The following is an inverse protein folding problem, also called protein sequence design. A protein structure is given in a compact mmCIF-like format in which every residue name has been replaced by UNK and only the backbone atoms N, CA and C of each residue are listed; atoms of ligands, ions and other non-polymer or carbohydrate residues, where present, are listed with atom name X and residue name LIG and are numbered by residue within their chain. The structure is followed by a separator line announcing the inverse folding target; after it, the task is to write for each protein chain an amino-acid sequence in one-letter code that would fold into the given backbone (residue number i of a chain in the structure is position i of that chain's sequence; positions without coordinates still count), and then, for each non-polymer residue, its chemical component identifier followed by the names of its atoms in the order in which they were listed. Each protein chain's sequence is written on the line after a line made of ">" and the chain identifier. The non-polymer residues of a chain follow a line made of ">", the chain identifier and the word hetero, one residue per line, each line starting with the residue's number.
data_IF_219959358963
#
_entry.id   IF_219959358963
#
_cell.length_a   1.000
_cell.length_b   1.000
_cell.length_c   1.000
_cell.angle_alpha   90.00
_cell.angle_beta   90.00
_cell.angle_gamma   90.00
#
_symmetry.space_group_name_H-M   'P 1'
#
loop_
_entity.id
_entity.type
_entity.pdbx_description
1 polymer ?
#
# COMPACT_ATOMS: atom_id res chain seq x y z
N UNK A 1 46.84 -31.83 -25.26
CA UNK A 1 45.68 -32.24 -24.38
C UNK A 1 44.71 -31.69 -23.98
N UNK A 2 43.76 -32.18 -25.21
CA UNK A 2 42.18 -31.26 -25.13
C UNK A 2 41.06 -31.77 -24.28
N UNK A 3 40.66 -31.16 -23.16
CA UNK A 3 39.43 -31.46 -22.34
C UNK A 3 37.99 -32.31 -22.66
N UNK A 4 37.83 -33.14 -22.65
CA UNK A 4 36.34 -33.36 -23.01
C UNK A 4 35.45 -32.86 -22.52
N UNK A 5 34.82 -31.71 -23.23
CA UNK A 5 33.72 -31.20 -22.79
C UNK A 5 31.98 -31.64 -22.56
N UNK A 6 32.21 -32.25 -21.10
CA UNK A 6 30.91 -32.93 -20.78
C UNK A 6 29.74 -32.23 -21.75
N UNK A 7 28.43 -33.44 -22.74
CA UNK A 7 27.21 -32.40 -22.71
C UNK A 7 26.31 -31.80 -22.14
N UNK A 8 25.82 -30.51 -21.92
CA UNK A 8 24.77 -30.37 -21.14
C UNK A 8 23.64 -31.28 -21.01
N UNK A 9 23.18 -31.64 -19.55
CA UNK A 9 21.65 -32.43 -19.72
C UNK A 9 20.53 -32.12 -20.58
N UNK A 10 19.57 -32.70 -21.22
CA UNK A 10 18.60 -32.21 -21.89
C UNK A 10 17.78 -31.85 -21.09
N UNK A 11 17.19 -30.13 -21.47
CA UNK A 11 16.01 -29.76 -20.51
C UNK A 11 15.12 -30.73 -20.26
N UNK A 12 14.31 -30.66 -19.28
CA UNK A 12 13.00 -31.63 -19.06
C UNK A 12 12.45 -30.42 -19.66
N UNK A 13 10.97 -30.55 -20.19
CA UNK A 13 9.72 -29.88 -20.55
C UNK A 13 9.00 -30.64 -19.99
N UNK A 14 8.15 -29.53 -18.68
CA UNK A 14 7.09 -30.14 -18.16
C UNK A 14 5.82 -29.84 -19.14
N UNK A 15 4.97 -30.25 -18.82
CA UNK A 15 3.34 -30.20 -19.45
C UNK A 15 3.14 -28.59 -19.23
N UNK A 16 2.51 -27.71 -19.84
CA UNK A 16 1.79 -26.48 -19.36
C UNK A 16 0.70 -26.73 -18.67
N UNK A 17 0.65 -26.03 -17.60
CA UNK A 17 -0.09 -26.02 -16.28
C UNK A 17 -1.65 -25.78 -17.13
N UNK A 18 -2.38 -26.53 -17.30
CA UNK A 18 -3.43 -25.81 -18.43
C UNK A 18 -4.61 -25.43 -17.40
N UNK A 19 -5.43 -24.09 -17.59
CA UNK A 19 -6.30 -23.37 -16.78
C UNK A 19 -7.32 -24.40 -16.02
N UNK A 20 -7.70 -25.66 -16.29
CA UNK A 20 -8.35 -26.60 -15.92
C UNK A 20 -8.21 -26.67 -14.09
N UNK A 21 -6.89 -26.51 -14.09
CA UNK A 21 -6.25 -26.97 -12.77
C UNK A 21 -7.02 -26.40 -11.04
N UNK A 22 -7.11 -25.13 -11.85
CA UNK A 22 -8.20 -24.23 -10.60
C UNK A 22 -9.65 -24.68 -10.70
N UNK A 23 -10.08 -24.72 -12.03
CA UNK A 23 -11.72 -25.10 -11.84
C UNK A 23 -11.89 -26.68 -11.09
N UNK A 24 -11.15 -27.42 -11.26
CA UNK A 24 -11.18 -28.61 -10.95
C UNK A 24 -10.94 -28.72 -9.25
N UNK A 25 -10.14 -27.98 -8.56
CA UNK A 25 -9.84 -27.69 -7.12
C UNK A 25 -10.89 -27.16 -6.51
N UNK A 26 -11.52 -26.07 -7.64
CA UNK A 26 -12.45 -25.33 -7.08
C UNK A 26 -13.86 -26.16 -6.72
N UNK A 27 -14.15 -27.02 -7.60
CA UNK A 27 -15.14 -28.31 -7.89
C UNK A 27 -15.01 -29.10 -7.01
N UNK A 28 -13.67 -29.16 -6.45
CA UNK A 28 -13.33 -30.58 -5.62
C UNK A 28 -13.52 -30.36 -3.97
N UNK A 29 -13.14 -28.87 -4.04
CA UNK A 29 -13.24 -28.32 -2.64
C UNK A 29 -14.54 -28.21 -1.96
N UNK A 30 -15.09 -27.18 -2.96
CA UNK A 30 -16.79 -27.35 -2.84
C UNK A 30 -17.82 -29.08 -2.92
N UNK A 31 -16.86 -29.62 -3.09
CA UNK A 31 -17.75 -31.25 -2.99
C UNK A 31 -17.13 -31.77 -1.79
N UNK A 32 -16.15 -31.35 -0.79
CA UNK A 32 -15.67 -31.60 0.08
C UNK A 32 -15.78 -30.73 1.28
N UNK A 33 -16.68 -29.36 1.19
CA UNK A 33 -16.58 -28.67 1.96
C UNK A 33 -15.70 -28.26 2.85
N UNK A 34 -14.46 -28.29 2.39
CA UNK A 34 -13.28 -27.35 2.63
C UNK A 34 -12.74 -25.74 1.97
N UNK A 35 -12.55 -25.02 2.73
CA UNK A 35 -12.32 -23.43 2.41
C UNK A 35 -11.02 -23.74 0.95
N UNK A 36 -11.36 -23.32 0.12
CA UNK A 36 -10.27 -23.26 -1.29
C UNK A 36 -8.89 -22.40 -0.27
N UNK A 37 -9.17 -21.43 0.13
CA UNK A 37 -7.56 -21.32 1.27
C UNK A 37 -6.84 -21.48 1.73
N UNK A 38 -7.52 -23.36 2.48
CA UNK A 38 -6.55 -24.32 3.22
C UNK A 38 -5.74 -25.40 1.92
N UNK A 39 -5.93 -24.99 1.10
CA UNK A 39 -5.43 -25.59 -0.45
C UNK A 39 -4.02 -24.34 -0.81
N UNK A 40 -3.06 -24.58 -1.47
CA UNK A 40 -1.93 -23.91 -1.81
C UNK A 40 -2.59 -22.91 -3.09
N UNK A 41 -2.48 -21.92 -3.39
CA UNK A 41 -2.81 -20.88 -4.41
C UNK A 41 -2.44 -21.12 -5.59
N UNK A 42 -3.18 -20.30 -6.76
CA UNK A 42 -2.75 -20.27 -7.86
C UNK A 42 -0.94 -20.27 -8.50
N UNK A 43 -0.07 -18.70 -7.77
CA UNK A 43 1.11 -18.17 -6.94
C UNK A 43 1.80 -18.96 -6.34
N UNK A 44 0.93 -20.12 -5.65
CA UNK A 44 2.20 -20.81 -5.02
C UNK A 44 2.10 -22.57 -5.90
N UNK A 45 1.33 -22.64 -6.18
CA UNK A 45 1.38 -23.91 -7.48
C UNK A 45 2.00 -23.89 -8.96
N UNK A 46 2.22 -22.23 -9.31
CA UNK A 46 3.16 -21.79 -10.22
C UNK A 46 4.18 -21.81 -9.39
N UNK A 47 4.77 -21.30 -8.67
CA UNK A 47 5.79 -21.10 -8.03
C UNK A 47 6.55 -22.41 -7.67
N UNK A 48 5.68 -23.67 -7.11
CA UNK A 48 5.96 -25.29 -7.19
C UNK A 48 6.63 -25.79 -8.58
N UNK A 49 5.92 -25.62 -9.31
CA UNK A 49 5.84 -25.80 -10.72
C UNK A 49 6.90 -25.32 -11.52
N UNK A 50 7.56 -23.85 -11.22
CA UNK A 50 8.80 -23.68 -11.49
C UNK A 50 10.05 -24.24 -11.28
N UNK A 51 9.98 -24.34 -9.41
CA UNK A 51 11.49 -24.98 -9.36
C UNK A 51 11.27 -26.75 -9.56
N UNK A 52 10.51 -27.14 -10.00
CA UNK A 52 10.13 -28.20 -9.95
C UNK A 52 11.61 -29.62 -11.22
N UNK A 53 11.92 -28.55 -12.07
CA UNK A 53 13.04 -28.78 -13.05
C UNK A 53 14.65 -29.06 -11.81
N UNK A 54 14.90 -27.89 -11.51
CA UNK A 54 15.57 -28.16 -10.58
C UNK A 54 15.51 -29.25 -9.27
N UNK A 55 14.91 -29.56 -8.68
CA UNK A 55 14.39 -30.32 -7.97
C UNK A 55 14.87 -31.44 -8.53
N UNK A 56 14.22 -32.01 -9.50
CA UNK A 56 14.06 -33.00 -10.53
C UNK A 56 15.35 -33.67 -10.76
N UNK A 57 16.05 -32.63 -11.82
CA UNK A 57 17.89 -32.51 -11.98
C UNK A 57 18.81 -33.32 -11.15
N UNK A 58 18.34 -32.98 -9.45
CA UNK A 58 19.25 -33.88 -8.43
C UNK A 58 19.06 -34.88 -8.17
N UNK A 59 17.79 -35.70 -8.65
CA UNK A 59 17.38 -37.03 -9.10
C UNK A 59 17.90 -37.46 -9.99
N UNK A 60 18.37 -39.11 -9.88
CA UNK A 60 19.26 -39.66 -10.94
C UNK A 60 17.99 -40.01 -11.94
N UNK A 61 17.96 -40.10 -13.32
CA UNK A 61 17.25 -40.36 -14.07
C UNK A 61 16.65 -41.77 -13.76
N UNK A 62 16.77 -42.74 -13.50
CA UNK A 62 16.24 -44.44 -13.46
C UNK A 62 15.06 -44.20 -11.70
N UNK A 63 15.10 -42.78 -11.61
CA UNK A 63 14.61 -43.07 -10.11
C UNK A 63 13.27 -42.19 -10.26
N UNK A 64 13.81 -41.36 -11.55
CA UNK A 64 12.20 -40.53 -12.09
C UNK A 64 10.99 -40.97 -12.54
N UNK A 65 10.05 -41.67 -11.73
CA UNK A 65 8.62 -42.00 -11.73
C UNK A 65 7.79 -41.27 -11.50
N UNK A 66 6.57 -41.24 -11.85
CA UNK A 66 5.66 -40.66 -11.53
C UNK A 66 5.08 -40.34 -10.28
N UNK A 67 5.39 -41.53 -9.27
CA UNK A 67 4.85 -41.27 -7.90
C UNK A 67 5.82 -40.47 -7.36
N UNK A 68 7.64 -40.74 -7.85
CA UNK A 68 8.47 -39.68 -7.25
C UNK A 68 8.06 -37.72 -7.74
N UNK A 69 7.49 -37.56 -8.62
CA UNK A 69 7.04 -36.46 -9.20
C UNK A 69 5.71 -36.23 -8.55
N UNK A 70 4.77 -37.10 -8.17
CA UNK A 70 4.03 -36.73 -7.29
C UNK A 70 4.11 -36.53 -6.15
N UNK A 71 4.99 -36.71 -5.84
CA UNK A 71 5.89 -36.67 -4.22
C UNK A 71 6.76 -35.49 -3.83
N UNK A 72 7.45 -35.08 -5.18
CA UNK A 72 7.82 -33.78 -5.02
C UNK A 72 6.86 -32.86 -5.16
N UNK A 73 6.28 -32.92 -5.99
CA UNK A 73 5.02 -31.95 -6.08
C UNK A 73 4.18 -31.49 -4.57
N UNK A 74 3.86 -32.62 -4.18
CA UNK A 74 3.70 -32.60 -2.76
C UNK A 74 4.42 -32.37 -1.54
N UNK A 75 5.36 -32.76 -1.25
CA UNK A 75 6.20 -32.06 -0.42
C UNK A 75 6.65 -30.70 -1.24
N UNK A 76 6.85 -29.93 -2.40
CA UNK A 76 7.16 -28.82 -2.45
C UNK A 76 5.42 -27.46 -1.60
N UNK A 77 4.22 -28.22 -2.29
CA UNK A 77 3.35 -27.77 -1.76
C UNK A 77 3.16 -28.02 -0.53
N UNK A 78 3.75 -28.49 0.88
CA UNK A 78 3.50 -28.90 2.01
C UNK A 78 5.08 -27.64 2.18
N UNK A 79 6.25 -28.17 1.67
CA UNK A 79 7.23 -26.80 2.07
C UNK A 79 6.47 -25.50 1.93
N UNK A 80 5.90 -25.24 0.56
CA UNK A 80 4.83 -24.05 0.18
C UNK A 80 3.97 -23.09 1.48
N UNK A 81 3.51 -24.26 2.30
CA UNK A 81 2.37 -24.35 3.47
C UNK A 81 3.44 -23.87 4.61
N UNK A 82 4.72 -24.74 4.72
CA UNK A 82 5.21 -24.71 5.73
C UNK A 82 6.10 -23.75 5.48
N UNK A 83 6.50 -23.06 4.04
CA UNK A 83 7.47 -21.81 3.85
C UNK A 83 6.83 -20.83 4.06
N UNK A 84 5.24 -20.85 4.06
CA UNK A 84 4.33 -19.63 4.53
C UNK A 84 4.30 -19.91 6.41
N UNK A 85 6.23 -19.68 6.89
CA UNK A 85 6.43 -19.30 8.18
C UNK A 85 5.12 -17.94 8.52
N UNK A 86 4.57 -18.39 9.36
CA UNK A 86 3.84 -17.32 10.37
C UNK A 86 5.05 -15.90 10.30
N UNK A 87 5.04 -15.26 9.41
CA UNK A 87 5.65 -14.31 9.43
C UNK A 87 5.22 -13.25 10.66
N UNK A 88 6.01 -13.26 11.50
CA UNK A 88 5.66 -12.03 12.62
C UNK A 88 5.10 -10.68 11.89
N UNK A 89 3.67 -10.16 12.41
CA UNK A 89 3.36 -8.76 12.11
C UNK A 89 4.49 -8.04 12.34
N UNK A 90 4.58 -6.92 11.31
CA UNK A 90 5.77 -6.14 11.66
C UNK A 90 4.81 -4.59 12.26
N UNK A 91 5.42 -4.15 13.44
CA UNK A 91 4.89 -2.99 14.17
C UNK A 91 6.03 -2.20 14.17
N UNK A 92 5.68 -0.92 13.55
CA UNK A 92 5.90 0.53 13.83
C UNK A 92 5.57 0.72 15.61
N UNK A 93 6.28 1.75 16.55
CA UNK A 93 6.20 2.04 17.68
C UNK A 93 6.37 3.46 17.80
N UNK A 94 5.87 4.54 17.97
CA UNK A 94 5.61 5.77 17.50
C UNK A 94 5.52 6.04 19.25
N UNK A 95 6.38 7.31 19.15
CA UNK A 95 6.68 8.19 20.59
C UNK A 95 7.33 9.38 20.88
N UNK A 96 7.06 10.40 21.50
CA UNK A 96 8.29 11.14 22.06
C UNK A 96 9.89 11.00 22.02
N UNK A 97 10.35 11.83 22.28
CA UNK A 97 11.93 11.57 22.83
C UNK A 97 11.73 11.74 24.35
N UNK A 98 11.60 11.95 24.79
CA UNK A 98 10.72 12.40 26.12
C UNK A 98 10.31 10.68 26.47
N UNK A 99 9.45 9.98 25.76
CA UNK A 99 9.24 8.52 26.12
C UNK A 99 9.68 7.40 25.63
N UNK A 100 10.69 7.70 25.51
CA UNK A 100 11.49 6.49 24.69
C UNK A 100 11.64 5.03 25.10
N UNK A 101 11.91 5.41 26.43
CA UNK A 101 11.78 4.40 27.36
C UNK A 101 10.68 3.59 27.52
N UNK A 102 9.08 4.24 27.05
CA UNK A 102 7.95 3.42 26.96
C UNK A 102 7.68 2.84 25.95
N UNK A 103 8.66 3.00 24.76
CA UNK A 103 8.80 2.17 23.53
C UNK A 103 9.18 1.35 23.36
N UNK A 104 10.85 1.80 24.11
CA UNK A 104 11.87 0.44 24.58
C UNK A 104 11.05 -0.75 25.02
N UNK A 105 10.05 -0.42 26.44
CA UNK A 105 9.38 -1.76 27.16
C UNK A 105 8.24 -2.31 26.25
N UNK A 106 7.94 -1.17 25.80
CA UNK A 106 6.57 -1.64 24.96
C UNK A 106 6.94 -2.70 23.89
N UNK A 107 8.39 -2.61 23.03
CA UNK A 107 9.20 -3.57 22.05
C UNK A 107 9.10 -4.62 22.66
N UNK A 108 10.18 -4.76 24.11
CA UNK A 108 10.42 -5.86 24.87
C UNK A 108 9.09 -6.41 25.42
N UNK A 109 7.61 -5.92 25.56
CA UNK A 109 6.78 -6.67 26.02
C UNK A 109 6.40 -7.49 24.53
N UNK A 110 6.54 -7.39 23.47
CA UNK A 110 6.05 -7.88 22.49
C UNK A 110 6.96 -8.48 21.37
N UNK A 111 8.44 -8.75 21.96
CA UNK A 111 9.60 -9.52 21.17
C UNK A 111 9.08 -10.75 20.44
N UNK A 112 8.40 -11.84 21.22
CA UNK A 112 8.13 -12.97 20.30
C UNK A 112 7.06 -13.46 19.89
N UNK A 113 6.08 -11.70 19.78
CA UNK A 113 4.80 -12.08 18.78
C UNK A 113 4.84 -11.21 17.37
N UNK A 114 5.66 -10.21 17.39
CA UNK A 114 5.77 -9.52 16.33
C UNK A 114 7.18 -8.65 15.88
N UNK A 115 7.51 -8.27 14.87
CA UNK A 115 8.61 -7.62 13.83
C UNK A 115 8.34 -6.07 14.56
N UNK A 116 8.51 -5.84 16.16
CA UNK A 116 8.43 -4.33 15.76
C UNK A 116 9.85 -3.70 16.08
N UNK A 117 9.82 -2.36 15.46
CA UNK A 117 10.78 -1.31 15.53
C UNK A 117 10.50 0.19 15.69
N UNK A 118 11.25 0.42 16.61
CA UNK A 118 11.18 1.68 17.28
C UNK A 118 11.43 3.03 16.25
N UNK A 119 10.61 4.19 16.77
CA UNK A 119 11.10 5.40 15.50
C UNK A 119 12.53 5.95 15.55
N UNK A 120 13.17 5.59 16.69
CA UNK A 120 14.68 6.23 16.78
C UNK A 120 15.35 5.06 16.23
N UNK A 121 15.36 3.95 16.15
CA UNK A 121 16.42 2.26 15.90
C UNK A 121 16.34 2.70 14.25
N UNK A 122 17.00 3.78 13.49
CA UNK A 122 17.75 3.37 12.34
C UNK A 122 16.12 3.53 11.03
N UNK A 123 14.95 4.20 11.54
CA UNK A 123 13.88 4.58 10.93
C UNK A 123 14.07 5.79 9.45
N UNK A 124 15.06 7.10 10.55
CA UNK A 124 15.58 7.84 9.63
C UNK A 124 16.40 8.32 8.82
N UNK A 125 17.16 7.67 7.79
CA UNK A 125 18.17 7.54 7.36
C UNK A 125 18.73 8.94 6.59
N UNK A 126 19.95 8.99 6.82
CA UNK A 126 20.65 10.24 6.14
C UNK A 126 20.08 10.49 5.52
N UNK A 127 19.95 12.17 4.93
CA UNK A 127 19.68 12.16 3.81
C UNK A 127 18.44 12.53 3.33
N UNK A 128 17.13 11.68 4.04
CA UNK A 128 16.12 11.89 3.67
C UNK A 128 15.46 12.84 4.91
N UNK A 129 13.96 13.18 4.40
CA UNK A 129 13.18 13.84 5.30
C UNK A 129 12.59 12.63 6.13
N UNK A 130 12.46 13.35 7.52
CA UNK A 130 11.71 12.44 8.33
C UNK A 130 10.05 11.96 7.62
N UNK A 131 9.42 13.05 6.95
CA UNK A 131 8.36 12.42 6.11
C UNK A 131 8.64 11.02 5.19
N UNK A 132 9.61 11.46 4.84
CA UNK A 132 9.99 10.02 3.47
C UNK A 132 10.48 9.08 4.52
N UNK A 133 10.81 8.79 5.44
CA UNK A 133 11.09 7.78 6.33
C UNK A 133 9.81 7.26 7.05
N UNK A 134 8.88 7.70 7.43
CA UNK A 134 8.11 7.46 8.03
C UNK A 134 6.72 7.02 6.82
N UNK A 135 7.06 7.29 5.58
CA UNK A 135 6.07 6.50 4.18
C UNK A 135 6.66 5.29 4.21
N UNK A 136 8.16 5.28 4.13
CA UNK A 136 8.49 3.57 3.66
C UNK A 136 8.21 2.78 4.98
N UNK A 137 8.04 3.22 6.01
CA UNK A 137 7.54 2.60 7.02
C UNK A 137 6.23 2.04 7.18
N UNK A 138 5.30 2.97 7.19
CA UNK A 138 3.84 2.68 6.66
C UNK A 138 3.98 1.37 5.97
N UNK A 139 4.55 1.86 4.82
CA UNK A 139 4.46 0.88 3.28
C UNK A 139 4.79 -0.79 3.99
N UNK A 140 5.85 -0.72 5.23
CA UNK A 140 6.49 -1.65 5.55
C UNK A 140 5.98 -2.41 6.62
N UNK A 141 4.70 -1.67 7.41
CA UNK A 141 4.00 -2.39 8.43
C UNK A 141 2.73 -2.94 8.67
N UNK A 142 2.55 -3.56 9.62
CA UNK A 142 1.37 -4.34 9.53
C UNK A 142 0.02 -3.84 10.60
N UNK A 143 0.99 -3.10 11.46
CA UNK A 143 0.49 -2.69 12.67
C UNK A 143 1.26 -1.05 13.15
N UNK A 144 0.81 0.08 13.45
CA UNK A 144 1.20 1.17 14.42
C UNK A 144 1.18 1.12 15.85
N UNK A 145 1.90 0.80 16.95
CA UNK A 145 1.68 1.30 18.22
C UNK A 145 2.51 2.61 18.40
N UNK A 146 1.11 3.47 19.10
CA UNK A 146 1.57 4.89 19.50
C UNK A 146 1.81 5.42 21.25
N UNK A 147 2.63 5.55 21.82
CA UNK A 147 2.88 5.93 22.96
C UNK A 147 2.77 7.29 23.18
N UNK A 148 1.28 7.79 23.84
CA UNK A 148 0.49 9.18 24.49
C UNK A 148 0.47 9.33 25.62
N UNK A 149 1.75 9.68 26.09
CA UNK A 149 1.90 10.22 27.34
C UNK A 149 2.50 11.51 27.31
N UNK A 150 1.93 12.31 28.46
CA UNK A 150 1.88 13.96 28.59
C UNK A 150 3.80 13.98 28.71
N UNK A 151 3.97 15.42 27.58
CA UNK A 151 5.40 15.70 27.36
C UNK A 151 5.53 17.05 27.43
N UNK A 152 4.20 17.78 27.98
CA UNK A 152 4.46 19.30 27.58
C UNK A 152 3.04 19.71 28.28
N UNK A 153 2.94 21.14 29.05
CA UNK A 153 1.52 21.74 29.54
C UNK A 153 1.63 22.82 28.53
N UNK A 154 0.22 22.28 28.00
CA UNK A 154 -0.16 23.39 27.01
C UNK A 154 -1.78 24.17 27.92
N UNK A 155 -1.19 25.89 27.96
CA UNK A 155 -2.45 26.48 28.47
C UNK A 155 -3.44 26.66 27.35
N UNK A 156 -4.37 25.84 27.96
CA UNK A 156 -5.61 26.21 27.06
C UNK A 156 -6.76 26.43 27.73
N UNK A 157 -7.75 27.94 27.66
CA UNK A 157 -8.36 28.80 28.11
C UNK A 157 -8.34 28.88 29.38
N UNK A 158 -7.23 29.23 29.98
CA UNK A 158 -6.92 29.89 31.22
C UNK A 158 -6.59 28.53 32.50
N UNK A 159 -6.87 27.33 31.48
CA UNK A 159 -6.41 25.68 32.48
C UNK A 159 -5.28 25.39 31.96
N UNK A 160 -4.22 25.13 32.33
CA UNK A 160 -3.31 23.94 32.17
C UNK A 160 -3.52 22.75 32.06
N UNK A 161 -3.34 22.37 30.92
CA UNK A 161 -3.65 20.72 30.47
C UNK A 161 -2.56 20.21 29.85
N UNK A 162 -2.15 18.74 29.90
CA UNK A 162 -1.32 17.96 29.81
C UNK A 162 -1.46 17.31 28.21
N UNK A 163 -0.51 17.69 27.72
CA UNK A 163 -0.42 17.07 26.19
C UNK A 163 0.30 16.23 25.40
N UNK A 164 0.02 15.59 24.57
CA UNK A 164 0.97 14.79 24.04
C UNK A 164 1.56 15.69 22.60
N UNK A 165 3.22 15.47 22.32
CA UNK A 165 3.42 16.22 21.45
C UNK A 165 2.42 15.84 19.85
N UNK A 166 2.22 17.16 19.14
CA UNK A 166 2.00 17.21 18.24
C UNK A 166 2.28 16.58 16.80
N UNK A 167 3.94 15.88 17.02
CA UNK A 167 4.21 15.07 15.86
C UNK A 167 3.96 13.47 16.56
N UNK A 168 3.92 13.09 16.92
CA UNK A 168 3.13 11.54 17.37
C UNK A 168 1.64 11.03 17.12
N UNK A 169 0.55 12.68 17.54
CA UNK A 169 -0.24 12.88 16.98
C UNK A 169 -0.64 13.03 15.35
N UNK A 170 0.37 13.46 14.55
CA UNK A 170 0.39 13.64 13.10
C UNK A 170 0.93 12.09 12.74
N UNK A 171 2.11 11.87 13.21
CA UNK A 171 2.31 10.24 12.71
C UNK A 171 1.26 9.15 12.60
N UNK A 172 0.51 9.13 14.25
CA UNK A 172 -0.55 8.53 14.34
C UNK A 172 -1.74 8.30 13.22
N UNK A 173 -1.87 9.97 12.95
CA UNK A 173 -2.94 10.36 11.97
C UNK A 173 -2.30 9.42 10.75
N UNK A 174 -0.82 10.08 10.08
CA UNK A 174 -0.43 8.99 8.95
C UNK A 174 -0.84 7.48 8.55
N UNK A 175 -0.45 6.95 10.10
CA UNK A 175 -0.97 5.00 10.01
C UNK A 175 -2.47 5.02 10.20
N UNK A 176 -3.03 5.63 10.76
CA UNK A 176 -4.78 5.51 10.45
C UNK A 176 -4.92 5.47 9.00
N UNK A 177 -4.50 6.84 8.63
CA UNK A 177 -5.07 6.94 6.86
C UNK A 177 -4.25 5.61 5.99
N UNK A 178 -3.36 5.15 6.55
CA UNK A 178 -2.81 4.09 5.71
C UNK A 178 -3.10 2.83 5.95
N UNK A 179 -3.06 2.48 7.58
CA UNK A 179 -3.35 0.85 8.23
C UNK A 179 -5.02 0.70 8.06
N UNK A 180 -5.73 1.99 8.68
CA UNK A 180 -6.80 1.88 9.12
C UNK A 180 -7.06 1.64 10.93
N UNK A 181 -7.79 2.77 11.67
CA UNK A 181 -8.11 2.65 12.84
C UNK A 181 -8.00 1.23 13.92
N UNK A 182 -8.26 0.17 13.24
CA UNK A 182 -8.45 -0.74 13.85
C UNK A 182 -6.87 -1.61 14.22
N UNK A 183 -5.84 -1.32 13.19
CA UNK A 183 -4.17 -1.39 13.24
C UNK A 183 -3.47 0.10 13.85
N UNK A 184 -3.68 0.62 14.55
CA UNK A 184 -3.15 1.73 15.26
C UNK A 184 -3.61 1.63 16.55
N UNK A 185 -2.67 1.27 17.71
CA UNK A 185 -3.37 1.07 18.79
C UNK A 185 -2.25 2.17 19.65
N UNK A 186 -3.22 2.64 20.54
CA UNK A 186 -2.66 3.83 21.31
C UNK A 186 -2.52 3.37 23.02
N UNK A 187 -0.95 3.75 23.38
CA UNK A 187 -0.70 3.45 24.63
C UNK A 187 -0.65 4.96 25.68
N UNK A 188 -1.67 4.87 26.65
CA UNK A 188 -1.91 6.00 27.59
C UNK A 188 -1.66 5.61 29.00
N UNK A 189 -0.65 6.51 29.48
CA UNK A 189 -0.91 6.85 31.17
C UNK A 189 -2.43 6.60 31.96
N UNK A 190 -2.54 5.57 32.87
CA UNK A 190 -3.60 5.35 33.68
C UNK A 190 -4.04 6.79 34.66
N UNK A 191 -4.58 7.56 34.65
CA UNK A 191 -5.18 8.70 35.99
C UNK A 191 -4.81 10.11 35.27
N UNK A 192 -4.59 10.25 33.80
CA UNK A 192 -4.57 11.17 33.27
C UNK A 192 -6.03 11.61 32.48
N UNK A 193 -6.88 12.00 34.04
CA UNK A 193 -8.08 12.53 33.28
C UNK A 193 -8.59 13.44 32.20
N UNK A 194 -6.87 13.78 32.11
CA UNK A 194 -7.09 15.46 31.08
C UNK A 194 -6.37 15.42 30.06
N UNK A 195 -5.78 14.12 29.32
CA UNK A 195 -4.87 14.17 27.99
C UNK A 195 -5.90 14.68 26.78
N UNK A 196 -5.48 16.02 26.51
CA UNK A 196 -6.10 16.17 25.62
C UNK A 196 -5.75 15.92 24.34
N UNK A 197 -6.51 14.46 24.03
CA UNK A 197 -6.84 13.92 22.72
C UNK A 197 -7.23 14.66 21.67
N UNK A 198 -7.18 14.71 20.07
CA UNK A 198 -8.10 15.43 19.17
C UNK A 198 -9.20 14.22 18.95
N UNK A 199 -10.38 15.60 19.38
CA UNK A 199 -11.83 14.85 19.00
C UNK A 199 -11.94 13.30 18.13
N UNK A 200 -11.57 13.84 16.72
CA UNK A 200 -11.34 12.82 16.33
C UNK A 200 -10.68 11.25 16.09
N UNK A 201 -10.12 11.10 17.87
CA UNK A 201 -9.82 10.09 17.97
C UNK A 201 -10.44 9.47 19.23
N UNK A 202 -11.64 9.80 19.66
CA UNK A 202 -12.93 9.67 20.84
C UNK A 202 -13.44 8.35 19.99
N UNK A 203 -12.96 7.37 19.27
CA UNK A 203 -13.91 6.63 18.54
C UNK A 203 -12.17 4.94 18.87
N UNK A 204 -10.85 5.42 18.94
CA UNK A 204 -9.72 4.62 19.60
C UNK A 204 -10.16 4.29 21.05
N UNK A 205 -10.10 2.65 21.84
CA UNK A 205 -10.38 2.75 22.64
C UNK A 205 -8.26 2.35 23.00
N UNK A 206 -8.17 3.52 23.97
CA UNK A 206 -6.71 3.44 24.49
C UNK A 206 -6.06 1.86 25.45
N UNK A 207 -5.13 1.59 24.88
CA UNK A 207 -4.51 0.41 26.10
C UNK A 207 -4.11 1.21 27.65
N UNK A 208 -4.13 1.58 28.75
CA UNK A 208 -3.75 2.07 29.85
C UNK A 208 -2.84 1.37 30.20
N UNK A 209 -1.79 1.73 30.98
CA UNK A 209 -0.85 1.10 31.48
C UNK A 209 -0.70 2.30 33.18
N UNK A 210 0.05 1.49 33.70
CA UNK A 210 -0.08 2.18 35.32
C UNK A 210 2.06 3.34 35.43
N UNK A 211 1.63 3.93 35.15
CA UNK A 211 3.18 5.33 35.18
C UNK A 211 3.61 4.90 36.48
N UNK A 212 2.98 5.01 37.53
CA UNK A 212 3.68 4.86 39.03
C UNK A 212 3.60 3.92 39.82
N UNK A 213 3.81 2.65 39.23
CA UNK A 213 4.21 1.77 39.77
C UNK A 213 5.75 1.60 40.63
N UNK A 214 5.35 0.66 41.87
CA UNK A 214 6.58 0.89 42.47
C UNK A 214 7.37 0.30 42.57
N UNK A 215 7.65 -0.46 41.75
CA UNK A 215 9.13 -1.12 41.40
C UNK A 215 9.78 -0.67 40.13
N UNK A 216 8.90 0.66 39.82
CA UNK A 216 9.65 0.92 38.43
C UNK A 216 9.82 -0.10 37.36
N UNK A 217 9.24 -0.67 37.43
CA UNK A 217 9.57 -1.78 36.32
C UNK A 217 8.30 -1.40 35.28
N UNK A 218 9.14 -0.84 34.40
CA UNK A 218 8.26 -0.48 32.88
C UNK A 218 7.63 -1.55 32.23
N UNK A 219 8.42 -2.32 32.02
CA UNK A 219 7.86 -4.12 30.69
C UNK A 219 6.93 -4.43 32.00
N UNK A 220 6.70 -4.33 32.98
CA UNK A 220 5.20 -5.09 34.11
C UNK A 220 4.32 -4.42 34.38
N UNK A 221 4.54 -2.65 33.83
CA UNK A 221 3.57 -2.09 33.97
C UNK A 221 2.95 -1.97 32.59
N UNK A 222 3.44 -1.84 31.58
CA UNK A 222 3.18 -2.23 30.18
C UNK A 222 2.52 -3.82 29.81
N UNK A 223 2.92 -4.68 30.54
CA UNK A 223 2.58 -5.96 30.30
C UNK A 223 1.25 -6.50 29.79
N UNK A 224 0.19 -5.92 31.02
CA UNK A 224 -1.58 -5.64 30.40
C UNK A 224 -2.26 -4.77 29.34
N UNK A 225 -1.57 -3.80 28.57
CA UNK A 225 -1.40 -3.07 27.39
C UNK A 225 -0.90 -3.74 26.33
N UNK A 226 0.03 -3.92 26.28
CA UNK A 226 0.97 -4.86 25.49
C UNK A 226 0.21 -6.56 24.64
N UNK A 227 -0.56 -6.70 26.10
CA UNK A 227 -0.70 -8.66 25.88
C UNK A 227 -2.34 -8.09 25.25
N UNK A 228 -3.19 -6.83 25.65
CA UNK A 228 -4.51 -6.81 24.95
C UNK A 228 -4.11 -6.55 23.67
N UNK A 229 -3.14 -5.68 22.99
CA UNK A 229 -2.30 -5.38 21.55
C UNK A 229 -1.95 -6.46 21.16
N UNK A 230 -1.32 -7.32 21.94
CA UNK A 230 -0.91 -8.88 21.35
C UNK A 230 -2.45 -9.36 20.62
N UNK A 231 -3.33 -9.50 21.53
CA UNK A 231 -4.37 -10.38 21.15
C UNK A 231 -5.09 -9.72 19.83
N UNK A 232 -5.41 -8.40 20.18
CA UNK A 232 -5.71 -7.34 18.65
C UNK A 232 -4.79 -8.11 17.09
N UNK A 233 -3.46 -7.93 17.47
CA UNK A 233 -2.77 -8.41 16.81
C UNK A 233 -2.86 -9.79 16.11
N UNK A 234 -2.79 -10.77 16.96
CA UNK A 234 -3.12 -12.08 16.44
C UNK A 234 -4.62 -12.10 15.77
N UNK A 235 -5.60 -11.35 16.30
CA UNK A 235 -6.76 -11.30 15.48
C UNK A 235 -7.05 -10.86 14.35
N UNK A 236 -5.85 -9.97 14.08
CA UNK A 236 -6.46 -9.17 12.58
C UNK A 236 -5.21 -10.17 11.59
N UNK A 237 -4.26 -10.40 12.04
CA UNK A 237 -2.90 -10.93 10.88
C UNK A 237 -2.55 -9.75 10.25
N UNK A 238 -1.28 -9.97 9.64
CA UNK A 238 -0.93 -9.29 8.74
C UNK A 238 -1.42 -8.44 7.96
N UNK A 239 -1.04 -7.26 7.54
CA UNK A 239 -1.60 -6.90 6.29
C UNK A 239 -1.17 -7.96 4.89
N UNK A 240 -2.21 -8.69 4.36
CA UNK A 240 -2.32 -8.79 3.34
C UNK A 240 -1.77 -8.41 2.28
N UNK A 241 -0.68 -7.76 2.06
CA UNK A 241 -0.30 -6.77 0.60
C UNK A 241 -1.71 -7.35 0.12
N UNK A 242 -2.37 -6.19 -0.48
CA UNK A 242 -3.31 -6.25 -1.67
C UNK A 242 -2.17 -6.37 -2.77
N UNK A 243 -2.84 -7.03 -3.63
CA UNK A 243 -1.92 -7.28 -4.58
C UNK A 243 -1.08 -6.32 -5.29
N UNK A 244 -0.20 -6.02 -5.72
CA UNK A 244 0.57 -4.35 -6.37
C UNK A 244 -0.52 -4.76 -7.80
N UNK A 245 -1.45 -3.33 -7.22
CA UNK A 245 -2.52 -3.29 -8.05
C UNK A 245 -1.56 -3.96 -9.55
N UNK A 246 -2.29 -5.00 -9.87
CA UNK A 246 -2.00 -5.94 -11.02
C UNK A 246 -2.56 -4.66 -11.80
N UNK A 247 -1.33 -4.46 -12.97
CA UNK A 247 -1.67 -3.92 -14.15
C UNK A 247 -2.81 -4.69 -14.64
N UNK A 248 -4.12 -4.24 -14.08
CA UNK A 248 -5.23 -4.66 -14.58
C UNK A 248 -5.47 -4.31 -15.64
N UNK A 249 -4.95 -4.67 -16.82
CA UNK A 249 -4.99 -4.40 -18.13
C UNK A 249 -6.59 -4.76 -18.68
N UNK A 250 -7.64 -5.07 -18.01
CA UNK A 250 -8.84 -5.23 -17.55
C UNK A 250 -8.87 -3.31 -17.22
N UNK A 251 -9.00 -2.45 -18.01
CA UNK A 251 -9.95 -1.49 -17.49
C UNK A 251 -10.91 -1.86 -17.25
N UNK A 252 -11.77 -1.11 -16.03
CA UNK A 252 -13.24 -1.15 -16.00
C UNK A 252 -13.69 -1.22 -16.93
N UNK A 253 -14.47 -1.67 -17.23
CA UNK A 253 -15.69 -1.07 -18.11
C UNK A 253 -16.54 -0.81 -17.82
N UNK A 254 -16.74 0.19 -16.60
CA UNK A 254 -17.66 1.56 -16.77
C UNK A 254 -17.66 1.51 -17.90
N UNK A 255 -19.41 1.09 -18.68
CA UNK A 255 -19.56 1.98 -20.04
C UNK A 255 -19.23 3.72 -18.98
N UNK A 256 -17.96 4.00 -19.69
CA UNK A 256 -18.45 5.55 -19.26
C UNK A 256 -18.87 5.98 -20.63
N UNK A 257 -20.16 6.74 -19.89
CA UNK A 257 -21.27 7.20 -21.24
C UNK A 257 -20.15 8.81 -21.40
N UNK A 258 -19.15 8.73 -22.29
CA UNK A 258 -18.12 9.32 -22.62
C UNK A 258 -19.31 10.37 -23.50
N UNK A 259 -18.68 11.81 -23.06
CA UNK A 259 -20.01 12.83 -23.81
C UNK A 259 -19.78 13.27 -24.77
N UNK A 260 -20.94 12.73 -25.40
CA UNK A 260 -20.73 12.89 -26.97
C UNK A 260 -21.34 14.11 -27.56
N UNK A 261 -22.30 14.57 -26.82
CA UNK A 261 -23.45 15.75 -27.04
C UNK A 261 -22.12 16.94 -27.86
N UNK A 262 -22.04 17.75 -28.62
CA UNK A 262 -20.98 18.34 -29.52
C UNK A 262 -21.41 19.85 -28.16
N UNK A 263 -22.65 20.29 -27.66
CA UNK A 263 -23.06 21.34 -26.68
C UNK A 263 -21.44 21.42 -25.88
N UNK A 264 -21.86 20.50 -24.66
CA UNK A 264 -21.64 19.57 -23.97
C UNK A 264 -19.83 19.38 -23.71
N UNK A 265 -19.80 18.84 -25.51
CA UNK A 265 -18.19 18.65 -25.27
C UNK A 265 -17.55 20.17 -25.48
N UNK A 266 -18.31 20.85 -26.69
CA UNK A 266 -17.87 22.47 -26.29
C UNK A 266 -17.31 23.52 -24.97
N UNK A 267 -18.40 23.21 -24.13
CA UNK A 267 -18.95 23.78 -22.69
C UNK A 267 -17.40 22.94 -21.78
N UNK A 268 -17.42 21.75 -22.16
CA UNK A 268 -16.22 21.28 -21.41
C UNK A 268 -14.90 21.20 -21.53
N UNK A 269 -14.95 21.48 -23.13
CA UNK A 269 -13.20 22.36 -23.27
C UNK A 269 -12.97 23.67 -23.18
N UNK A 270 -13.99 24.07 -23.35
CA UNK A 270 -14.11 25.80 -22.68
C UNK A 270 -14.06 26.21 -21.26
N UNK A 271 -14.36 25.24 -20.10
CA UNK A 271 -13.77 25.33 -18.79
C UNK A 271 -12.50 25.44 -18.78
N UNK A 272 -12.02 23.68 -19.37
CA UNK A 272 -10.37 23.08 -19.15
C UNK A 272 -9.57 24.22 -20.02
N UNK A 273 -10.13 25.09 -20.83
CA UNK A 273 -9.18 26.16 -21.34
C UNK A 273 -8.76 27.13 -20.05
N UNK A 274 -10.40 27.90 -20.03
CA UNK A 274 -10.38 28.69 -18.53
C UNK A 274 -9.55 28.34 -17.53
N UNK A 275 -9.29 27.71 -17.02
CA UNK A 275 -8.70 26.50 -15.78
C UNK A 275 -7.18 27.11 -16.27
N UNK A 276 -6.79 26.75 -17.12
CA UNK A 276 -5.33 27.04 -17.71
C UNK A 276 -4.67 28.29 -17.81
N UNK A 277 -3.32 28.72 -17.27
CA UNK A 277 -2.97 29.64 -17.47
C UNK A 277 -2.21 29.59 -18.93
N UNK A 278 -1.98 30.88 -19.45
CA UNK A 278 -1.88 31.56 -20.51
C UNK A 278 -0.81 30.65 -21.61
N UNK A 279 0.64 30.13 -20.76
CA UNK A 279 1.78 30.00 -21.42
C UNK A 279 1.44 28.28 -21.52
N UNK A 280 0.21 27.41 -20.47
CA UNK A 280 -0.20 26.07 -21.11
C UNK A 280 -1.15 26.06 -22.17
N UNK A 281 -1.97 26.85 -22.10
CA UNK A 281 -2.45 27.03 -23.60
C UNK A 281 -2.02 27.48 -24.95
N UNK A 282 -0.40 28.27 -25.06
CA UNK A 282 0.19 28.05 -26.03
C UNK A 282 1.13 27.31 -26.24
N UNK A 283 0.92 26.17 -25.59
CA UNK A 283 2.09 24.94 -25.30
C UNK A 283 1.10 24.00 -27.35
N UNK A 284 2.67 23.12 -27.71
CA UNK A 284 1.28 22.00 -28.23
C UNK A 284 0.52 20.95 -27.49
N UNK A 285 -1.07 21.13 -27.23
CA UNK A 285 -2.21 20.40 -26.83
C UNK A 285 -2.50 19.28 -27.41
N UNK A 286 -2.05 18.20 -27.67
CA UNK A 286 -2.39 16.65 -27.70
C UNK A 286 -3.89 16.40 -27.93
N UNK A 287 -4.78 16.39 -28.67
CA UNK A 287 -6.49 16.21 -28.61
C UNK A 287 -6.89 15.20 -28.08
N UNK A 288 -6.16 14.16 -28.08
CA UNK A 288 -6.27 12.57 -27.59
C UNK A 288 -5.87 12.52 -25.75
N UNK A 289 -5.21 13.62 -25.27
CA UNK A 289 -4.82 13.94 -24.06
C UNK A 289 -6.04 14.48 -23.44
N UNK A 290 -7.10 15.81 -24.09
CA UNK A 290 -7.96 16.73 -23.94
C UNK A 290 -9.07 15.58 -23.65
N UNK A 291 -9.22 14.61 -25.16
CA UNK A 291 -10.48 13.93 -25.00
C UNK A 291 -10.50 12.93 -23.63
N UNK A 292 -9.15 12.58 -23.01
CA UNK A 292 -9.25 11.72 -22.23
C UNK A 292 -9.24 12.58 -21.13
N UNK A 293 -8.71 13.16 -20.74
CA UNK A 293 -8.86 14.29 -19.71
C UNK A 293 -9.88 14.60 -19.20
N UNK A 294 -11.35 14.80 -20.14
CA UNK A 294 -12.17 15.40 -20.09
C UNK A 294 -13.40 14.38 -20.41
N UNK A 295 -13.22 13.04 -20.34
CA UNK A 295 -14.23 12.29 -20.82
C UNK A 295 -15.18 12.06 -21.77
N UNK A 296 -14.31 12.60 -22.98
CA UNK A 296 -14.96 13.01 -24.19
C UNK A 296 -15.10 11.42 -25.48
N UNK A 297 -16.07 11.57 -26.40
CA UNK A 297 -15.70 10.68 -27.27
C UNK A 297 -14.17 11.12 -27.98
N UNK A 298 -13.86 9.92 -28.70
CA UNK A 298 -12.15 10.43 -28.85
C UNK A 298 -12.48 11.29 -30.29
N UNK A 299 -11.58 12.23 -30.35
CA UNK A 299 -11.73 13.14 -31.31
C UNK A 299 -12.95 14.37 -31.54
N UNK A 300 -13.25 14.30 -30.17
CA UNK A 300 -14.59 15.34 -29.60
C UNK A 300 -13.55 16.82 -29.79
N UNK A 301 -12.37 16.74 -29.03
CA UNK A 301 -11.29 18.04 -29.10
C UNK A 301 -10.74 18.21 -29.66
N UNK A 302 -10.47 17.32 -31.38
CA UNK A 302 -10.12 18.15 -32.45
C UNK A 302 -11.67 18.77 -33.11
N UNK A 303 -12.68 18.68 -32.85
CA UNK A 303 -13.33 19.08 -33.42
C UNK A 303 -14.28 20.57 -32.44
N UNK A 304 -13.76 20.43 -31.57
CA UNK A 304 -14.44 21.73 -30.57
C UNK A 304 -13.34 22.60 -30.22
N UNK A 305 -12.01 21.95 -30.16
CA UNK A 305 -11.45 22.90 -29.35
C UNK A 305 -11.04 24.55 -29.71
N UNK A 306 -10.66 24.26 -31.34
CA UNK A 306 -11.17 25.80 -32.20
C UNK A 306 -12.11 26.51 -31.84
N UNK A 307 -13.35 25.87 -31.67
CA UNK A 307 -14.14 27.30 -31.51
C UNK A 307 -14.26 27.37 -29.80
N UNK A 308 -14.14 26.60 -28.75
CA UNK A 308 -13.49 26.59 -27.09
C UNK A 308 -12.28 27.96 -27.09
N UNK A 309 -11.68 27.64 -28.08
CA UNK A 309 -10.21 28.52 -27.82
C UNK A 309 -10.60 30.08 -28.23
N UNK A 310 -11.38 30.11 -29.65
CA UNK A 310 -11.91 31.38 -30.18
C UNK A 310 -12.51 32.34 -28.55
N UNK A 311 -13.66 31.81 -27.94
CA UNK A 311 -13.40 32.88 -26.74
C UNK A 311 -12.95 32.81 -25.96
N UNK A 312 -11.24 32.59 -25.85
CA UNK A 312 -10.06 33.25 -24.81
C UNK A 312 -9.37 34.01 -25.82
N UNK A 313 -9.97 34.55 -27.33
CA UNK A 313 -9.14 34.89 -28.28
C UNK A 313 -7.91 34.31 -28.26
N UNK A 314 -7.89 32.83 -28.04
CA UNK A 314 -6.84 32.07 -28.97
C UNK A 314 -7.14 31.98 -30.28
N UNK A 315 -5.87 31.57 -31.44
CA UNK A 315 -6.52 31.82 -32.17
C UNK A 315 -5.21 30.47 -32.61
N UNK A 316 -5.74 29.93 -33.62
CA UNK A 316 -5.35 28.19 -33.97
C UNK A 316 -3.69 28.24 -35.31
N UNK A 317 -2.28 28.44 -34.81
CA UNK A 317 -1.73 28.40 -35.25
C UNK A 317 -0.86 27.33 -36.03
N UNK A 318 -0.60 26.49 -35.91
CA UNK A 318 -0.27 24.99 -36.22
C UNK A 318 -1.31 23.92 -35.11
N UNK A 319 -1.48 23.27 -36.76
CA UNK A 319 -2.77 22.57 -36.63
C UNK A 319 -2.29 20.88 -37.30
N UNK A 320 -1.58 19.94 -36.83
CA UNK A 320 -0.98 18.77 -36.69
C UNK A 320 -2.32 17.65 -37.01
N UNK A 321 -1.64 16.62 -36.91
CA UNK A 321 -2.72 15.33 -37.30
C UNK A 321 -2.83 14.96 -36.05
N UNK A 322 -2.19 15.23 -34.77
CA UNK A 322 -2.94 14.56 -33.25
C UNK A 322 -2.39 15.85 -32.36
N UNK A 323 -1.65 17.03 -33.10
CA UNK A 323 -1.73 18.22 -32.08
C UNK A 323 -2.26 19.52 -32.58
N UNK A 324 -2.45 20.44 -31.79
CA UNK A 324 -2.67 21.71 -32.32
C UNK A 324 -1.85 23.29 -31.39
N UNK A 325 -1.70 23.88 -31.37
CA UNK A 325 -1.21 25.13 -30.66
C UNK A 325 -1.25 26.46 -31.29
N UNK A 326 -2.21 26.99 -29.71
CA UNK A 326 -2.77 28.53 -30.21
C UNK A 326 -1.36 29.96 -29.24
N UNK A 327 -1.54 30.70 -30.65
CA UNK A 327 -1.56 32.07 -30.05
C UNK A 327 -2.47 33.15 -29.52
N UNK A 328 -1.96 33.81 -28.77
CA UNK A 328 -3.17 35.24 -28.49
C UNK A 328 -3.56 36.00 -29.22
N UNK A 329 -4.19 36.34 -29.81
CA UNK A 329 -4.91 36.93 -30.74
C UNK A 329 -4.30 38.59 -30.44
N UNK A 330 -3.11 39.14 -30.97
CA UNK A 330 -2.96 40.94 -30.60
C UNK A 330 -4.23 41.60 -30.19
N UNK A 331 -4.53 42.58 -29.67
CA UNK A 331 -4.83 43.70 -29.67
C UNK A 331 -4.72 44.61 -30.49
N UNK A 332 -6.04 44.94 -31.59
CA UNK A 332 -6.38 45.88 -32.13
C UNK A 332 -6.50 47.39 -31.05
N UNK A 333 -5.27 47.94 -30.69
CA UNK A 333 -5.80 48.95 -29.78
C UNK A 333 -6.11 50.19 -31.34
N UNK A 334 -7.07 50.45 -31.29
CA UNK A 334 -7.39 51.24 -32.73
C UNK A 334 -7.26 52.55 -32.04
N UNK A 335 -6.08 53.16 -32.11
CA UNK A 335 -5.68 54.74 -31.99
C UNK A 335 -6.65 55.89 -32.61
#
# INVERSE_FOLDING_TARGET
>A
MSVPTVPAPAAVTLPNSTSLTGQMLDDLTKALGVARTSLASDTQIAHAWSNLPRLLEKVPPHHRNETMVRMCVAVSTFEAILQGRVMKPRVFIGSSVEHLDLAYATQECLEHDVVSTVWSQGVFALSRTAMASLIEQLDESDFGIFVLAPDDVTIIRDTSKQTVRDNVIFELGLFIGRLGHDRCFLIVPRGVDDLHLPTDLLGITPAAFEPDRQDENLQAALGPACNRIRKAIQKLGAVTPAPPPVAVTSEPSIEQDLCSDPVDCEALIKSWMGARNRASNQRAIRYADVDRELNLVPGSARQHIEKAAAHYRFRAVLKGKDTITFQLDPVRVRF
#
